data_IF_058389210813
#
_entry.id   IF_058389210813
#
_cell.length_a   1.000
_cell.length_b   1.000
_cell.length_c   1.000
_cell.angle_alpha   90.00
_cell.angle_beta   90.00
_cell.angle_gamma   90.00
#
_symmetry.space_group_name_H-M   'P 1'
#
loop_
_entity.id
_entity.type
_entity.pdbx_description
1 polymer ?
#
# COMPACT_ATOMS: atom_id res chain seq x y z
N UNK A 1 7.24 -41.23 -29.37
CA UNK A 1 7.27 -39.54 -30.42
C UNK A 1 5.69 -39.29 -29.81
N UNK A 2 5.81 -38.29 -28.91
CA UNK A 2 4.72 -36.88 -29.24
C UNK A 2 5.59 -35.64 -28.30
N UNK A 3 6.22 -35.02 -28.99
CA UNK A 3 6.55 -33.78 -28.38
C UNK A 3 5.45 -32.41 -28.91
N UNK A 4 5.17 -31.86 -28.37
CA UNK A 4 4.30 -30.55 -28.54
C UNK A 4 3.64 -30.28 -27.29
N UNK A 5 4.71 -29.63 -26.51
CA UNK A 5 3.43 -28.40 -25.53
C UNK A 5 4.77 -27.55 -24.61
N UNK A 6 5.84 -27.03 -25.35
CA UNK A 6 6.70 -26.70 -24.29
C UNK A 6 7.11 -25.15 -25.66
N UNK A 7 5.83 -24.21 -25.34
CA UNK A 7 6.85 -23.24 -26.89
C UNK A 7 6.19 -21.86 -26.10
N UNK A 8 5.76 -21.70 -25.30
CA UNK A 8 5.67 -20.13 -24.71
C UNK A 8 6.74 -19.49 -23.96
N UNK A 9 7.70 -19.84 -23.64
CA UNK A 9 8.42 -19.56 -22.25
C UNK A 9 9.81 -18.97 -22.58
N UNK A 10 9.90 -18.51 -24.44
CA UNK A 10 11.57 -17.99 -24.82
C UNK A 10 11.31 -16.36 -24.59
N UNK A 11 12.32 -15.97 -24.08
CA UNK A 11 12.33 -14.55 -24.02
C UNK A 11 12.36 -14.40 -25.39
N UNK A 12 11.41 -12.94 -25.58
CA UNK A 12 11.33 -12.05 -26.97
C UNK A 12 12.82 -11.76 -26.96
N UNK A 13 12.91 -11.53 -27.93
CA UNK A 13 14.51 -10.92 -28.61
C UNK A 13 13.72 -9.15 -28.88
N UNK A 14 14.67 -8.53 -27.94
CA UNK A 14 14.70 -7.32 -27.42
C UNK A 14 14.94 -6.55 -28.78
N UNK A 15 14.36 -5.56 -30.16
CA UNK A 15 14.18 -4.87 -31.10
C UNK A 15 15.91 -4.78 -31.44
N UNK A 16 16.35 -4.77 -32.36
CA UNK A 16 17.72 -4.30 -32.70
C UNK A 16 17.73 -2.70 -31.98
N UNK A 17 16.63 -2.17 -32.42
CA UNK A 17 17.01 -0.32 -32.22
C UNK A 17 15.46 -0.71 -31.71
N UNK A 18 14.91 -0.05 -30.08
CA UNK A 18 14.18 0.55 -29.52
C UNK A 18 13.26 1.45 -29.52
N UNK A 19 12.32 1.24 -30.44
CA UNK A 19 11.30 2.61 -30.84
C UNK A 19 10.76 3.17 -29.80
N UNK A 20 10.07 4.50 -29.48
CA UNK A 20 9.43 4.86 -28.41
C UNK A 20 8.80 4.13 -28.20
N UNK A 21 8.21 3.86 -29.57
CA UNK A 21 6.51 2.79 -29.51
C UNK A 21 7.15 1.52 -28.75
N UNK A 22 8.05 0.98 -28.72
CA UNK A 22 8.07 -0.50 -28.17
C UNK A 22 8.51 -0.19 -26.69
N UNK A 23 8.65 0.70 -26.47
CA UNK A 23 9.60 1.09 -24.97
C UNK A 23 8.34 1.67 -23.76
N UNK A 24 7.25 1.96 -24.81
CA UNK A 24 5.93 3.00 -24.05
C UNK A 24 4.87 1.73 -23.77
N UNK A 25 5.24 0.88 -24.61
CA UNK A 25 4.23 -0.19 -24.20
C UNK A 25 5.06 -1.46 -23.39
N UNK A 26 6.24 -1.55 -23.53
CA UNK A 26 7.33 -2.31 -22.49
C UNK A 26 6.58 -2.03 -20.99
N UNK A 27 7.45 -0.38 -20.68
CA UNK A 27 7.04 -0.10 -19.28
C UNK A 27 5.56 0.03 -18.82
N UNK A 28 4.35 0.12 -19.51
CA UNK A 28 3.21 -0.08 -19.16
C UNK A 28 2.65 -1.47 -18.99
N UNK A 29 3.72 -2.12 -19.83
CA UNK A 29 2.95 -3.99 -19.77
C UNK A 29 3.80 -4.23 -18.59
N UNK A 30 5.07 -3.64 -17.82
CA UNK A 30 5.79 -4.02 -16.79
C UNK A 30 4.96 -3.82 -15.64
N UNK A 31 4.52 -2.09 -15.70
CA UNK A 31 3.86 -1.66 -14.70
C UNK A 31 2.38 -2.40 -14.40
N UNK A 32 1.63 -2.73 -15.47
CA UNK A 32 0.59 -4.00 -15.28
C UNK A 32 0.85 -5.05 -14.63
N UNK A 33 2.14 -5.74 -14.68
CA UNK A 33 2.46 -6.79 -14.01
C UNK A 33 2.66 -6.54 -12.73
N UNK A 34 3.09 -5.33 -11.91
CA UNK A 34 3.14 -5.54 -10.83
C UNK A 34 2.02 -4.70 -10.06
N UNK A 35 0.69 -4.31 -10.61
CA UNK A 35 -0.61 -4.14 -10.75
C UNK A 35 -1.01 -5.44 -10.34
N UNK A 36 -1.10 -6.25 -11.28
CA UNK A 36 -1.47 -7.90 -10.78
C UNK A 36 -1.40 -8.38 -10.29
N UNK A 37 -0.11 -8.35 -9.85
CA UNK A 37 0.44 -8.76 -8.13
C UNK A 37 0.63 -8.63 -7.20
N UNK A 38 -0.75 -7.47 -6.95
CA UNK A 38 -1.15 -7.07 -6.03
C UNK A 38 -2.70 -6.91 -6.18
N UNK A 39 -3.12 -7.21 -6.78
CA UNK A 39 -4.92 -7.33 -7.30
C UNK A 39 -5.56 -8.44 -6.22
N UNK A 40 -6.07 -8.05 -5.12
CA UNK A 40 -7.18 -8.97 -4.65
C UNK A 40 -7.50 -10.59 -5.52
N UNK A 41 -8.40 -9.89 -6.84
CA UNK A 41 -8.82 -11.15 -7.60
C UNK A 41 -7.35 -12.36 -7.96
N UNK A 42 -6.41 -11.87 -8.52
CA UNK A 42 -5.57 -12.74 -8.70
C UNK A 42 -4.82 -13.59 -7.58
N UNK A 43 -4.69 -12.72 -6.62
CA UNK A 43 -3.81 -13.53 -5.58
C UNK A 43 -4.52 -14.21 -4.14
N UNK A 44 -5.92 -13.58 -3.89
CA UNK A 44 -5.71 -14.28 -2.62
C UNK A 44 -6.44 -15.39 -2.61
N UNK A 45 -6.99 -15.92 -3.52
CA UNK A 45 -7.20 -17.70 -3.57
C UNK A 45 -6.29 -18.60 -3.36
N UNK A 46 -5.23 -18.35 -3.94
CA UNK A 46 -3.93 -19.02 -3.64
C UNK A 46 -3.40 -19.09 -1.93
N UNK A 47 -3.73 -18.10 -1.23
CA UNK A 47 -3.37 -17.80 0.34
C UNK A 47 -4.37 -18.03 1.38
N UNK A 48 -5.79 -18.67 0.67
CA UNK A 48 -6.57 -19.02 1.42
C UNK A 48 -6.40 -20.49 2.06
N UNK A 49 -6.68 -20.87 3.59
CA UNK A 49 -6.98 -21.78 4.40
C UNK A 49 -7.42 -23.20 3.60
N UNK A 50 -7.25 -24.21 4.05
CA UNK A 50 -8.02 -25.46 3.23
C UNK A 50 -9.66 -24.40 4.33
N UNK A 51 -10.93 -25.49 3.05
CA UNK A 51 -12.10 -25.02 2.97
C UNK A 51 -12.68 -25.49 4.57
N UNK A 52 -13.04 -25.05 5.34
CA UNK A 52 -13.97 -25.24 6.23
C UNK A 52 -15.19 -26.12 6.19
N UNK A 53 -15.20 -27.57 7.00
CA UNK A 53 -16.31 -28.24 7.02
C UNK A 53 -17.03 -28.64 7.69
N UNK A 54 -17.86 -27.59 8.65
CA UNK A 54 -18.37 -27.11 9.47
C UNK A 54 -18.13 -25.65 10.56
N UNK A 55 -19.05 -25.36 10.83
CA UNK A 55 -18.87 -24.23 11.81
C UNK A 55 -19.51 -22.69 11.15
N UNK A 56 -19.08 -21.20 11.42
CA UNK A 56 -19.30 -20.76 10.76
C UNK A 56 -18.38 -20.00 10.31
N UNK A 57 -18.36 -18.99 9.15
CA UNK A 57 -16.84 -18.07 8.02
C UNK A 57 -17.59 -16.66 8.62
N UNK A 58 -16.78 -16.75 9.48
CA UNK A 58 -17.05 -14.63 9.49
C UNK A 58 -15.90 -13.95 8.97
N UNK A 59 -16.55 -12.88 8.19
CA UNK A 59 -15.06 -12.61 7.24
C UNK A 59 -15.39 -10.53 8.01
N UNK A 60 -14.26 -10.93 8.64
CA UNK A 60 -13.87 -9.15 9.01
C UNK A 60 -12.65 -8.68 8.43
N UNK A 61 -12.57 -7.04 8.42
CA UNK A 61 -11.45 -6.91 7.69
C UNK A 61 -11.52 -4.83 7.66
N UNK A 62 -10.39 -4.74 7.54
CA UNK A 62 -10.05 -2.94 6.80
C UNK A 62 -9.09 -2.87 6.10
N UNK A 63 -9.55 -1.62 5.28
CA UNK A 63 -8.10 -1.20 4.11
C UNK A 63 -8.85 -0.86 3.34
N UNK A 64 -8.52 0.05 2.34
CA UNK A 64 -8.45 0.59 1.04
C UNK A 64 -9.13 -0.71 0.22
N UNK A 65 -8.57 -2.11 0.15
CA UNK A 65 -7.99 -3.08 -0.49
C UNK A 65 -9.29 -4.26 -0.24
N UNK A 66 -9.72 -3.70 1.09
CA UNK A 66 -10.68 -4.76 2.10
C UNK A 66 -11.73 -5.09 1.57
N UNK A 67 -13.09 -4.45 0.14
CA UNK A 67 -13.74 -4.89 0.24
C UNK A 67 -13.14 -5.40 -0.93
N UNK A 68 -12.67 -5.23 -2.36
CA UNK A 68 -11.98 -6.30 -3.23
C UNK A 68 -11.72 -7.36 -2.61
N UNK A 69 -10.75 -7.17 -1.90
CA UNK A 69 -10.54 -8.79 -1.00
C UNK A 69 -12.11 -9.43 -0.32
N UNK A 70 -12.81 -9.11 -0.25
CA UNK A 70 -14.14 -9.71 0.22
C UNK A 70 -14.60 -10.16 -1.11
N UNK A 71 -14.85 -9.36 -1.87
CA UNK A 71 -15.34 -10.03 -3.47
C UNK A 71 -14.74 -10.81 -3.95
N UNK A 72 -13.46 -11.08 -3.83
CA UNK A 72 -12.15 -11.99 -4.42
C UNK A 72 -12.73 -13.16 -3.38
N UNK A 73 -12.80 -12.96 -2.09
CA UNK A 73 -12.96 -14.31 -1.33
C UNK A 73 -14.48 -15.12 -1.80
N UNK A 74 -15.49 -14.11 -1.63
CA UNK A 74 -16.98 -14.72 -2.33
C UNK A 74 -17.29 -15.80 -3.57
N UNK A 75 -16.23 -15.30 -4.66
CA UNK A 75 -15.50 -15.87 -5.85
C UNK A 75 -14.81 -16.90 -5.77
N UNK A 76 -13.76 -16.69 -4.72
CA UNK A 76 -12.89 -18.00 -4.45
C UNK A 76 -13.67 -19.23 -3.79
N UNK A 77 -14.85 -18.77 -2.62
CA UNK A 77 -16.00 -19.87 -1.62
C UNK A 77 -17.07 -20.01 -1.95
N UNK A 78 -17.65 -20.06 -3.69
CA UNK A 78 -19.36 -19.54 -4.14
C UNK A 78 -20.12 -21.13 -3.25
N UNK A 79 -19.50 -21.82 -2.46
CA UNK A 79 -20.32 -22.76 -1.91
C UNK A 79 -19.89 -23.07 -0.27
N UNK A 80 -19.20 -22.02 0.04
CA UNK A 80 -19.00 -21.38 1.78
C UNK A 80 -19.84 -20.55 1.84
N UNK A 81 -21.09 -21.12 3.21
CA UNK A 81 -22.00 -19.80 3.81
C UNK A 81 -21.16 -18.50 4.74
N UNK A 82 -20.61 -17.81 3.51
CA UNK A 82 -19.90 -16.86 4.64
C UNK A 82 -20.65 -15.47 4.99
N UNK A 83 -20.17 -14.71 6.16
CA UNK A 83 -21.23 -13.69 6.40
C UNK A 83 -19.94 -12.49 7.30
N UNK A 84 -20.45 -11.51 7.62
CA UNK A 84 -19.39 -10.75 8.32
C UNK A 84 -19.18 -8.82 7.88
N UNK A 85 -18.41 -8.40 8.23
CA UNK A 85 -18.56 -6.84 7.79
C UNK A 85 -16.96 -6.51 7.21
N UNK A 86 -16.55 -6.05 6.30
CA UNK A 86 -15.66 -5.14 6.09
C UNK A 86 -15.30 -3.62 6.00
N UNK A 87 -14.52 -3.11 6.09
CA UNK A 87 -14.63 -1.63 5.78
C UNK A 87 -13.46 -1.12 5.16
N UNK A 88 -14.09 -0.40 4.38
CA UNK A 88 -12.96 0.40 3.31
C UNK A 88 -13.13 1.81 3.39
N UNK A 89 -12.44 2.62 2.22
CA UNK A 89 -13.09 4.19 2.09
C UNK A 89 -13.65 4.71 1.81
N UNK A 90 -14.08 5.74 1.90
CA UNK A 90 -15.67 6.39 0.93
C UNK A 90 -15.43 6.24 -0.99
N UNK A 91 -16.33 5.82 -1.55
CA UNK A 91 -15.65 6.00 -3.00
C UNK A 91 -14.84 4.57 -3.31
N UNK A 92 -14.84 3.22 -2.55
CA UNK A 92 -13.96 2.52 -3.05
C UNK A 92 -14.85 0.92 -2.13
N UNK A 93 -16.33 1.20 -2.14
CA UNK A 93 -17.38 -0.07 -2.13
C UNK A 93 -17.16 -1.04 -3.12
N UNK A 94 -17.49 -2.65 -3.48
CA UNK A 94 -17.64 -3.22 -4.48
C UNK A 94 -18.73 -3.75 -3.57
N UNK A 95 -19.48 -4.17 -5.12
CA UNK A 95 -20.64 -5.47 -5.05
C UNK A 95 -20.26 -7.01 -4.43
N UNK A 96 -20.73 -7.14 -3.24
CA UNK A 96 -20.35 -8.13 -2.35
C UNK A 96 -21.98 -8.97 -2.59
N UNK A 97 -22.20 -10.08 -1.91
CA UNK A 97 -23.07 -11.14 -1.93
C UNK A 97 -23.65 -11.34 -0.46
N UNK A 98 -22.48 -11.39 0.22
CA UNK A 98 -22.88 -11.92 1.67
C UNK A 98 -22.06 -10.95 3.02
N UNK A 99 -20.99 -10.44 2.91
CA UNK A 99 -20.18 -9.66 3.27
C UNK A 99 -20.50 -8.28 3.32
N UNK A 100 -21.42 -7.76 4.39
CA UNK A 100 -21.21 -6.27 4.40
C UNK A 100 -20.21 -5.43 4.34
N UNK A 101 -20.71 -4.45 3.37
CA UNK A 101 -19.08 -3.25 3.37
C UNK A 101 -19.50 -1.92 4.08
N UNK A 102 -18.77 -1.46 4.34
CA UNK A 102 -19.08 -0.38 5.19
C UNK A 102 -18.12 0.71 4.74
N UNK A 103 -18.44 2.03 4.84
CA UNK A 103 -17.32 2.91 4.08
C UNK A 103 -16.98 3.68 5.37
N UNK A 104 -16.03 4.45 5.73
CA UNK A 104 -15.53 5.49 6.55
C UNK A 104 -14.30 5.98 5.88
N UNK A 105 -14.11 7.49 6.84
CA UNK A 105 -13.33 8.16 6.15
C UNK A 105 -11.63 7.75 6.70
N UNK A 106 -10.80 7.99 6.09
CA UNK A 106 -9.26 7.73 5.73
C UNK A 106 -8.47 9.43 5.24
N UNK A 107 -7.79 9.75 5.54
CA UNK A 107 -6.44 9.05 6.65
C UNK A 107 -7.12 9.54 8.15
N UNK A 108 -8.26 10.45 7.99
CA UNK A 108 -8.79 10.52 9.95
C UNK A 108 -9.37 9.87 10.13
N UNK A 109 -9.56 9.27 11.01
CA UNK A 109 -11.09 8.32 11.82
C UNK A 109 -12.12 9.26 12.15
N UNK A 110 -13.62 8.35 11.48
CA UNK A 110 -14.93 8.89 11.52
C UNK A 110 -15.64 8.27 12.30
N UNK A 111 -16.93 8.86 12.52
CA UNK A 111 -17.92 7.92 13.57
C UNK A 111 -18.27 6.64 12.49
N UNK A 112 -18.53 6.74 11.32
CA UNK A 112 -18.86 5.96 10.48
C UNK A 112 -17.90 4.09 10.83
N UNK A 113 -16.50 4.41 10.61
CA UNK A 113 -15.43 4.00 11.35
C UNK A 113 -15.33 3.44 12.08
N UNK A 114 -15.49 4.17 13.43
CA UNK A 114 -15.87 3.96 15.16
C UNK A 114 -17.32 2.67 14.65
N UNK A 115 -18.38 3.26 14.42
CA UNK A 115 -19.71 2.26 14.33
C UNK A 115 -19.50 1.11 13.62
N UNK A 116 -18.73 1.27 12.93
CA UNK A 116 -18.24 -0.09 11.94
C UNK A 116 -17.39 -1.34 12.93
N UNK A 117 -16.38 -0.85 13.25
CA UNK A 117 -15.27 -1.39 14.70
C UNK A 117 -16.04 -2.23 15.60
N UNK A 118 -17.21 -1.07 15.78
CA UNK A 118 -18.04 -1.50 17.71
C UNK A 118 -18.41 -2.73 16.53
N UNK A 119 -19.44 -2.87 15.56
CA UNK A 119 -20.23 -3.91 15.05
C UNK A 119 -19.46 -5.12 14.87
N UNK A 120 -18.15 -4.77 14.38
CA UNK A 120 -17.16 -5.78 13.70
C UNK A 120 -17.01 -6.56 15.25
N UNK A 121 -16.63 -5.68 16.49
CA UNK A 121 -16.20 -6.78 17.57
C UNK A 121 -17.27 -7.65 18.42
N UNK A 122 -18.92 -6.42 17.98
CA UNK A 122 -20.00 -7.73 18.50
C UNK A 122 -20.32 -9.08 17.35
N UNK A 123 -19.59 -8.67 16.38
CA UNK A 123 -20.11 -10.12 15.30
C UNK A 123 -18.60 -11.33 16.27
N UNK A 124 -17.67 -11.16 17.16
CA UNK A 124 -17.08 -11.95 17.46
C UNK A 124 -17.49 -12.44 18.91
N UNK A 125 -19.19 -12.48 19.25
CA UNK A 125 -19.66 -13.03 20.27
C UNK A 125 -20.06 -13.91 19.92
N UNK A 126 -19.72 -15.20 20.83
CA UNK A 126 -19.88 -16.67 20.55
C UNK A 126 -19.42 -17.69 19.78
N UNK A 127 -18.53 -16.68 18.79
CA UNK A 127 -17.29 -17.86 18.56
C UNK A 127 -16.91 -19.21 18.85
N UNK A 128 -17.19 -20.65 18.06
CA UNK A 128 -16.92 -21.54 18.50
C UNK A 128 -15.58 -22.02 18.34
N UNK A 129 -14.93 -23.56 18.68
CA UNK A 129 -13.90 -23.48 17.75
C UNK A 129 -13.58 -24.30 16.69
N UNK A 130 -14.83 -24.52 16.29
CA UNK A 130 -14.79 -25.18 14.66
C UNK A 130 -15.25 -23.62 14.07
N UNK A 131 -15.43 -22.69 14.35
CA UNK A 131 -15.71 -21.35 13.63
C UNK A 131 -14.09 -20.83 12.78
N UNK A 132 -14.31 -20.24 11.80
CA UNK A 132 -13.33 -19.87 11.45
C UNK A 132 -13.56 -18.36 10.98
N UNK A 133 -12.79 -17.38 11.43
CA UNK A 133 -12.85 -15.97 11.33
C UNK A 133 -11.33 -15.71 9.73
N UNK A 134 -11.87 -14.90 9.19
CA UNK A 134 -10.84 -14.73 7.62
C UNK A 134 -10.89 -13.33 8.24
N UNK A 135 -9.97 -12.36 8.64
CA UNK A 135 -9.60 -11.09 8.81
C UNK A 135 -8.67 -10.88 7.01
N UNK A 136 -9.19 -9.95 6.88
CA UNK A 136 -9.32 -9.03 4.88
C UNK A 136 -8.10 -7.77 5.60
N UNK A 137 -6.97 -7.41 5.72
CA UNK A 137 -6.39 -6.29 5.99
C UNK A 137 -5.61 -5.69 4.55
N UNK A 138 -5.75 -4.43 4.42
CA UNK A 138 -4.60 -3.92 3.45
C UNK A 138 -4.98 -1.92 4.37
N UNK A 139 -3.85 -1.32 3.35
CA UNK A 139 -3.11 0.18 3.94
C UNK A 139 -4.64 0.76 4.21
N UNK A 140 -4.30 1.67 5.20
CA UNK A 140 -5.42 2.69 5.49
C UNK A 140 -6.09 1.74 6.43
N UNK A 141 -6.19 0.58 6.64
CA UNK A 141 -6.81 -0.05 7.90
C UNK A 141 -6.46 0.53 9.72
N UNK A 142 -6.06 1.02 9.76
CA UNK A 142 -5.42 1.87 11.12
C UNK A 142 -6.39 2.70 11.55
N UNK A 143 -6.95 3.88 10.07
CA UNK A 143 -7.92 5.01 10.57
C UNK A 143 -9.32 4.40 9.64
N UNK A 144 -9.80 3.64 9.30
CA UNK A 144 -11.20 2.94 9.29
C UNK A 144 -11.39 2.26 9.90
N UNK A 145 -10.68 1.21 10.80
CA UNK A 145 -10.96 0.16 11.82
C UNK A 145 -10.62 1.40 13.71
N UNK A 146 -11.49 2.11 14.03
CA UNK A 146 -11.10 2.99 15.05
C UNK A 146 -11.69 3.08 15.71
N UNK A 147 -11.93 1.60 17.22
CA UNK A 147 -12.92 1.88 18.48
C UNK A 147 -12.32 1.87 18.97
N UNK A 148 -12.10 3.42 20.17
CA UNK A 148 -11.63 3.53 20.98
C UNK A 148 -11.66 2.40 22.50
N UNK A 149 -10.69 2.38 23.68
CA UNK A 149 -10.61 1.39 24.60
C UNK A 149 -11.99 2.16 25.66
N UNK A 150 -12.21 1.05 26.12
CA UNK A 150 -13.19 1.66 27.39
C UNK A 150 -13.24 2.93 28.46
N UNK A 151 -14.14 3.95 28.32
CA UNK A 151 -13.86 5.22 28.92
C UNK A 151 -13.37 6.24 28.05
N UNK A 152 -12.95 5.80 26.69
CA UNK A 152 -12.05 6.62 25.46
C UNK A 152 -13.25 7.25 24.33
N UNK A 153 -13.15 8.26 23.73
CA UNK A 153 -13.84 9.01 22.76
C UNK A 153 -13.23 8.69 21.79
N UNK A 154 -13.65 8.71 20.73
CA UNK A 154 -13.23 9.30 18.80
C UNK A 154 -12.19 10.37 19.18
N UNK A 155 -13.12 11.33 19.83
CA UNK A 155 -12.07 12.60 19.91
C UNK A 155 -11.19 12.88 20.46
N UNK A 156 -10.86 11.92 21.26
CA UNK A 156 -9.41 11.49 22.62
C UNK A 156 -8.71 10.59 21.60
N UNK A 157 -8.98 9.88 20.85
CA UNK A 157 -7.74 9.16 19.77
C UNK A 157 -7.68 9.82 18.65
N UNK A 158 -8.10 10.86 18.41
CA UNK A 158 -8.10 12.17 17.09
C UNK A 158 -6.85 13.18 17.79
N UNK A 159 -7.62 13.44 19.16
CA UNK A 159 -6.55 14.30 19.98
C UNK A 159 -4.58 13.87 19.49
N UNK A 160 -5.19 12.74 20.06
CA UNK A 160 -3.50 12.10 20.53
C UNK A 160 -2.79 11.87 19.08
N UNK A 161 -3.84 12.03 18.02
CA UNK A 161 -3.06 11.38 17.04
C UNK A 161 -2.15 12.41 16.36
N UNK A 162 -3.09 13.63 16.66
CA UNK A 162 -3.14 14.88 15.98
C UNK A 162 -1.55 15.88 16.53
N UNK A 163 -1.68 15.44 18.18
CA UNK A 163 -0.77 15.81 18.53
C UNK A 163 0.95 14.95 18.45
N UNK A 164 0.67 13.59 18.47
CA UNK A 164 1.57 12.40 17.81
C UNK A 164 2.37 13.35 16.34
N UNK A 165 1.77 13.19 15.57
CA UNK A 165 1.74 13.69 14.12
C UNK A 165 2.75 15.17 14.45
N UNK A 166 2.31 15.86 14.84
CA UNK A 166 2.76 16.97 15.31
C UNK A 166 4.07 17.59 16.13
N UNK A 167 4.25 16.28 16.56
CA UNK A 167 5.71 15.91 17.65
C UNK A 167 7.05 15.83 16.65
N UNK A 168 6.54 14.58 15.58
CA UNK A 168 7.47 14.15 15.06
C UNK A 168 8.21 13.13 15.51
N UNK A 169 7.27 12.25 16.29
CA UNK A 169 7.11 11.08 16.56
C UNK A 169 7.19 9.95 15.65
N UNK A 170 8.05 9.01 15.65
CA UNK A 170 7.97 7.87 15.10
C UNK A 170 7.27 6.81 14.80
N UNK A 171 6.93 6.25 13.45
CA UNK A 171 5.41 5.64 12.84
C UNK A 171 5.55 4.69 14.20
N UNK A 172 6.46 3.71 14.11
CA UNK A 172 6.55 2.80 15.56
C UNK A 172 5.93 3.37 16.72
N UNK A 173 6.22 4.65 17.13
CA UNK A 173 6.16 5.53 18.65
C UNK A 173 4.61 5.33 18.50
N UNK A 174 4.14 6.17 17.67
CA UNK A 174 2.69 6.55 17.33
C UNK A 174 1.96 4.94 17.40
N UNK A 175 1.95 4.38 16.63
CA UNK A 175 1.55 2.53 16.53
C UNK A 175 1.27 2.00 18.13
N UNK A 176 2.36 2.05 18.64
CA UNK A 176 2.38 1.61 20.33
C UNK A 176 1.01 2.30 20.93
N UNK A 177 1.16 3.94 20.78
CA UNK A 177 0.34 4.77 21.41
C UNK A 177 -1.00 4.16 21.06
N UNK A 178 -1.25 4.63 19.56
CA UNK A 178 -2.53 3.97 18.85
C UNK A 178 -3.54 2.69 19.43
N UNK A 179 -2.32 1.76 19.32
CA UNK A 179 -2.54 0.49 19.64
C UNK A 179 -3.40 0.20 21.49
N UNK A 180 -2.75 0.92 22.33
CA UNK A 180 -2.93 0.95 23.80
C UNK A 180 -4.39 2.23 23.87
N UNK A 181 -4.90 2.45 23.46
CA UNK A 181 -5.81 3.55 23.16
C UNK A 181 -7.38 2.95 22.40
N UNK A 182 -7.24 1.55 21.89
CA UNK A 182 -7.58 0.82 20.85
C UNK A 182 -8.77 -0.56 21.88
N UNK A 183 -9.74 -0.52 21.50
CA UNK A 183 -10.73 -1.94 22.51
C UNK A 183 -9.86 -3.37 21.09
N UNK A 184 -10.32 -2.99 19.58
CA UNK A 184 -9.62 -3.83 18.54
C UNK A 184 -8.40 -4.05 18.24
N UNK A 185 -7.43 -2.94 18.14
CA UNK A 185 -5.91 -3.05 17.85
C UNK A 185 -5.02 -4.05 19.06
N UNK A 186 -3.85 -3.84 17.99
CA UNK A 186 -2.83 -4.87 18.94
C UNK A 186 -2.97 -6.42 19.49
N UNK A 187 -3.74 -6.92 18.60
CA UNK A 187 -4.47 -8.36 19.02
C UNK A 187 -5.74 -8.54 19.80
N UNK A 188 -6.17 -7.61 19.94
CA UNK A 188 -7.75 -7.50 20.73
C UNK A 188 -8.46 -7.82 19.83
N UNK A 189 -8.72 -7.58 18.46
CA UNK A 189 -10.16 -8.61 17.86
C UNK A 189 -9.28 -10.10 17.58
N UNK A 190 -8.25 -10.54 17.72
CA UNK A 190 -7.99 -12.30 17.43
C UNK A 190 -8.57 -12.83 18.71
N UNK A 191 -8.15 -11.84 19.94
CA UNK A 191 -8.32 -12.59 21.24
C UNK A 191 -9.64 -12.59 21.50
N UNK A 192 -10.85 -11.51 21.01
CA UNK A 192 -12.04 -11.77 21.35
C UNK A 192 -12.60 -12.39 20.52
N UNK A 193 -12.27 -13.12 19.23
CA UNK A 193 -12.29 -14.08 18.48
C UNK A 193 -12.36 -15.93 19.28
N UNK A 194 -11.57 -15.87 20.12
CA UNK A 194 -11.40 -16.95 21.09
C UNK A 194 -12.76 -17.17 20.97
N UNK A 195 -12.64 -19.06 21.09
CA UNK A 195 -11.82 -19.48 21.04
C UNK A 195 -11.18 -20.04 18.87
N UNK A 196 -12.13 -19.57 18.34
CA UNK A 196 -12.15 -19.85 17.03
C UNK A 196 -10.98 -19.42 16.36
N UNK A 197 -10.96 -19.92 15.29
CA UNK A 197 -9.62 -20.13 14.28
C UNK A 197 -9.41 -18.57 13.54
N UNK A 198 -8.60 -17.61 13.94
CA UNK A 198 -8.44 -16.73 12.89
C UNK A 198 -7.36 -17.12 11.80
N UNK A 199 -7.61 -16.56 10.65
CA UNK A 199 -6.53 -16.46 9.42
C UNK A 199 -6.90 -14.90 8.71
N UNK A 200 -5.41 -13.95 8.94
CA UNK A 200 -5.25 -13.14 8.35
C UNK A 200 -4.80 -12.90 7.37
N UNK A 201 -5.26 -12.35 5.83
CA UNK A 201 -4.81 -11.87 4.80
C UNK A 201 -4.61 -10.96 4.27
N UNK A 202 -3.85 -10.32 4.33
CA UNK A 202 -2.58 -8.61 4.31
C UNK A 202 -2.36 -8.56 3.06
N UNK A 203 -2.36 -7.18 2.61
CA UNK A 203 -1.62 -6.69 1.50
C UNK A 203 -1.33 -5.18 2.20
N UNK A 204 0.17 -5.81 2.16
CA UNK A 204 0.87 -4.59 3.02
C UNK A 204 1.37 -3.72 1.91
N UNK A 205 0.84 -2.09 2.35
CA UNK A 205 1.51 -1.04 1.98
C UNK A 205 2.99 -0.15 2.98
N UNK A 206 3.57 -1.01 3.99
CA UNK A 206 4.21 -0.71 5.31
C UNK A 206 5.33 -1.19 4.69
N UNK A 207 6.22 0.08 5.16
CA UNK A 207 7.46 -0.76 4.82
C UNK A 207 8.40 -1.40 5.68
N UNK A 208 8.78 -2.76 5.44
CA UNK A 208 9.34 -3.54 5.75
C UNK A 208 8.42 -4.77 6.20
N UNK A 209 7.06 -4.41 5.90
CA UNK A 209 5.96 -5.43 6.21
C UNK A 209 5.96 -5.89 7.17
N UNK A 210 6.09 -5.35 8.34
CA UNK A 210 5.71 -5.84 9.67
C UNK A 210 4.37 -5.42 9.91
N UNK A 211 3.81 -7.27 10.30
CA UNK A 211 2.18 -7.24 10.45
C UNK A 211 1.63 -6.73 11.84
N UNK A 212 2.12 -6.51 12.52
CA UNK A 212 1.95 -5.42 13.43
C UNK A 212 1.50 -4.19 13.28
N UNK A 213 1.96 -3.70 12.54
CA UNK A 213 1.69 -2.31 11.77
C UNK A 213 0.68 -2.19 11.09
N UNK A 214 0.75 -3.16 10.26
CA UNK A 214 -0.77 -2.95 8.72
C UNK A 214 -1.93 -3.04 9.95
N UNK A 215 -3.05 -2.23 9.60
CA UNK A 215 -4.04 -1.96 10.25
C UNK A 215 -3.86 -1.53 12.25
N UNK A 216 -2.85 -1.45 12.22
CA UNK A 216 -2.37 -1.86 13.51
C UNK A 216 -2.40 -2.86 14.31
N UNK A 217 -2.39 -4.00 13.34
CA UNK A 217 -2.29 -5.45 14.44
C UNK A 217 -3.02 -5.65 15.14
N UNK A 218 -4.78 -5.52 14.33
CA UNK A 218 -5.84 -6.08 15.02
C UNK A 218 -5.65 -7.85 15.62
N UNK A 219 -5.26 -8.70 14.84
CA UNK A 219 -4.98 -9.41 15.07
C UNK A 219 -3.47 -10.38 14.85
N UNK A 220 -2.68 -9.14 15.30
CA UNK A 220 -1.43 -9.62 16.08
C UNK A 220 -0.80 -9.03 17.25
N UNK A 221 0.09 -9.99 18.32
CA UNK A 221 0.13 -9.49 18.98
C UNK A 221 1.25 -8.18 19.74
N UNK A 222 1.05 -7.46 20.32
CA UNK A 222 1.79 -6.67 21.01
C UNK A 222 2.87 -6.69 22.17
N UNK A 223 3.68 -6.75 21.70
CA UNK A 223 5.13 -6.41 22.92
C UNK A 223 5.04 -5.39 24.03
N UNK A 224 4.73 -4.14 23.24
CA UNK A 224 5.00 -3.15 24.28
C UNK A 224 3.84 -3.15 25.14
N UNK A 225 3.69 -2.48 26.37
CA UNK A 225 2.82 -2.65 27.66
C UNK A 225 2.27 -0.95 27.99
N UNK A 226 1.45 -0.84 28.11
CA UNK A 226 0.94 0.78 28.77
C UNK A 226 1.66 1.73 29.24
N UNK A 227 2.66 1.32 30.24
CA UNK A 227 4.09 2.03 30.62
C UNK A 227 4.88 2.42 29.52
N UNK A 228 4.79 1.61 28.49
CA UNK A 228 5.67 2.19 27.23
C UNK A 228 4.58 3.39 26.29
N UNK A 229 3.99 3.22 25.95
CA UNK A 229 2.87 4.23 25.41
C UNK A 229 2.69 5.71 25.99
N UNK A 230 2.31 5.12 27.71
CA UNK A 230 2.50 6.65 28.85
C UNK A 230 3.95 7.24 28.53
N UNK A 231 5.14 6.53 28.48
CA UNK A 231 6.65 7.02 28.42
C UNK A 231 6.66 7.38 27.04
N UNK A 232 6.18 7.08 25.70
CA UNK A 232 6.07 7.95 24.69
C UNK A 232 5.43 9.51 24.68
N UNK A 233 4.50 9.16 25.38
CA UNK A 233 3.32 10.59 25.00
C UNK A 233 4.03 11.57 26.30
N UNK A 234 4.54 11.00 26.87
CA UNK A 234 5.90 12.08 28.19
C UNK A 234 7.25 12.38 27.28
N UNK A 235 7.56 11.63 26.58
CA UNK A 235 8.72 11.91 26.03
C UNK A 235 8.52 12.97 24.92
N UNK A 236 7.42 12.82 24.12
CA UNK A 236 7.17 14.34 23.12
C UNK A 236 6.55 15.46 23.71
N UNK A 237 6.04 15.23 24.83
CA UNK A 237 5.34 16.25 25.55
C UNK A 237 4.03 16.41 25.57
N UNK A 238 3.04 15.19 24.99
CA UNK A 238 2.23 15.50 24.55
C UNK A 238 0.98 15.72 25.76
N UNK A 239 0.57 16.62 25.59
CA UNK A 239 -0.73 16.99 26.54
C UNK A 239 -2.09 15.91 26.68
N UNK A 240 -1.91 15.37 27.82
CA UNK A 240 -2.97 14.06 27.76
C UNK A 240 -4.82 14.79 27.98
N UNK A 241 -5.69 14.12 27.08
CA UNK A 241 -7.12 13.98 27.73
C UNK A 241 -7.05 13.65 29.20
N UNK A 242 -7.42 14.07 30.21
CA UNK A 242 -7.94 13.28 31.73
C UNK A 242 -7.96 12.21 31.47
N UNK A 243 -9.11 11.67 30.58
CA UNK A 243 -9.47 10.42 30.20
C UNK A 243 -8.24 9.29 29.17
N UNK A 244 -7.75 10.29 28.44
CA UNK A 244 -6.45 9.21 28.53
C UNK A 244 -5.34 9.05 29.25
N UNK A 245 -4.60 9.77 30.05
CA UNK A 245 -4.28 9.72 31.27
C UNK A 245 -4.72 8.82 32.26
N UNK A 246 -6.12 9.03 32.71
CA UNK A 246 -6.76 7.65 33.42
C UNK A 246 -6.54 6.92 32.47
N UNK A 247 -6.81 6.42 31.47
CA UNK A 247 -6.78 4.70 30.88
C UNK A 247 -5.18 4.35 30.91
N UNK A 248 -4.05 5.09 30.50
CA UNK A 248 -3.12 4.73 30.37
C UNK A 248 -2.70 4.09 31.86
N UNK A 249 -2.86 4.85 33.13
CA UNK A 249 -2.91 4.85 33.97
C UNK A 249 -3.32 3.13 35.20
N UNK A 250 -4.72 2.88 35.15
CA UNK A 250 -5.63 2.33 35.28
C UNK A 250 -5.15 0.86 34.92
N UNK A 251 -4.30 0.72 34.52
CA UNK A 251 -4.33 -0.52 33.16
C UNK A 251 -3.28 -1.75 33.84
N UNK A 252 -4.12 -3.02 34.24
CA UNK A 252 -3.31 -3.87 34.00
C UNK A 252 -3.14 -4.61 32.60
N UNK A 253 -1.92 -5.06 32.56
CA UNK A 253 -1.47 -5.13 30.59
C UNK A 253 -2.45 -6.41 30.63
N UNK A 254 -3.64 -5.97 29.32
CA UNK A 254 -4.68 -6.82 29.02
C UNK A 254 -4.20 -6.94 27.19
N UNK A 255 -3.34 -6.33 26.75
CA UNK A 255 -2.75 -6.53 25.97
C UNK A 255 -2.59 -7.89 25.29
N UNK A 256 -3.02 -8.64 24.65
CA UNK A 256 -2.40 -9.83 23.87
C UNK A 256 -0.77 -9.58 23.71
N UNK A 257 -0.16 -10.14 24.68
CA UNK A 257 1.38 -10.49 24.32
C UNK A 257 1.88 -11.83 23.34
N UNK A 258 3.08 -11.75 23.01
CA UNK A 258 3.40 -12.83 22.40
C UNK A 258 3.19 -14.12 23.13
N UNK A 259 2.56 -15.39 22.56
CA UNK A 259 2.50 -16.45 23.82
C UNK A 259 1.02 -16.40 24.19
N UNK A 260 0.05 -15.50 24.05
CA UNK A 260 -0.96 -15.55 24.73
C UNK A 260 -2.24 -16.60 24.12
N UNK A 261 -2.42 -17.11 25.26
CA UNK A 261 -3.23 -18.45 24.08
C UNK A 261 -4.45 -18.53 23.54
N UNK A 262 -5.11 -17.37 23.68
CA UNK A 262 -6.27 -16.67 22.25
C UNK A 262 -5.99 -16.82 21.21
N UNK A 263 -4.59 -16.02 20.95
CA UNK A 263 -3.87 -16.31 19.81
C UNK A 263 -3.03 -17.39 19.22
N UNK A 264 -3.22 -18.43 19.88
CA UNK A 264 -2.42 -19.85 20.10
C UNK A 264 -3.05 -20.62 18.15
N UNK A 265 -4.24 -19.84 17.75
CA UNK A 265 -5.03 -20.42 16.74
C UNK A 265 -5.29 -19.45 15.70
N UNK A 266 -4.16 -18.14 15.80
CA UNK A 266 -4.30 -17.17 14.75
C UNK A 266 -3.03 -17.52 13.96
N UNK A 267 -3.19 -17.21 12.70
CA UNK A 267 -2.41 -17.21 11.44
C UNK A 267 -2.05 -15.68 10.67
N UNK A 268 -1.57 -15.55 10.63
CA UNK A 268 -1.18 -13.93 9.46
C UNK A 268 -0.10 -14.25 7.96
N UNK A 269 -0.99 -14.03 6.95
CA UNK A 269 -0.39 -14.28 5.72
C UNK A 269 -0.09 -12.77 4.99
N UNK A 270 0.65 -12.56 4.10
CA UNK A 270 1.62 -11.52 3.36
C UNK A 270 0.17 -11.88 1.97
N UNK A 271 -0.12 -11.65 1.54
CA UNK A 271 -0.71 -12.11 -0.10
C UNK A 271 -0.30 -11.16 -0.96
N UNK A 272 0.70 -9.99 -1.02
CA UNK A 272 0.74 -8.77 -1.53
C UNK A 272 1.42 -8.18 -0.82
N UNK A 273 3.06 -7.64 -1.35
CA UNK A 273 3.83 -6.84 -0.85
C UNK A 273 4.42 -5.86 -2.04
N UNK A 274 5.01 -4.54 -1.76
CA UNK A 274 5.74 -3.97 -2.55
C UNK A 274 7.00 -4.98 -3.28
N UNK A 275 7.59 -5.54 -2.41
CA UNK A 275 8.78 -6.69 -2.69
C UNK A 275 7.98 -7.40 -4.07
N UNK A 276 6.89 -7.80 -3.43
CA UNK A 276 6.26 -9.18 -3.92
C UNK A 276 6.12 -8.26 -5.68
N UNK A 277 5.49 -7.26 -5.74
CA UNK A 277 5.01 -6.51 -6.57
C UNK A 277 6.38 -6.34 -7.59
N UNK A 278 7.59 -5.61 -7.41
CA UNK A 278 8.73 -5.61 -8.00
C UNK A 278 9.26 -6.87 -8.55
N UNK A 279 9.01 -7.99 -7.96
CA UNK A 279 9.91 -9.07 -8.32
C UNK A 279 8.75 -9.74 -9.71
N UNK A 280 7.37 -9.33 -9.49
CA UNK A 280 6.71 -9.98 -10.75
C UNK A 280 7.05 -8.83 -11.92
N UNK A 281 7.08 -7.61 -11.62
CA UNK A 281 7.73 -6.52 -12.46
C UNK A 281 9.21 -7.27 -13.31
N UNK A 282 9.91 -7.54 -12.49
CA UNK A 282 11.30 -8.00 -12.56
C UNK A 282 11.04 -9.11 -13.71
N UNK A 283 10.78 -10.46 -13.05
CA UNK A 283 9.79 -11.45 -13.95
C UNK A 283 9.92 -11.02 -15.68
N UNK A 284 8.51 -10.40 -15.68
CA UNK A 284 8.19 -9.66 -16.79
C UNK A 284 8.76 -9.21 -17.60
N UNK A 285 9.71 -8.60 -16.93
CA UNK A 285 11.05 -7.26 -17.77
C UNK A 285 12.32 -8.79 -17.77
N UNK A 286 12.38 -10.15 -17.53
CA UNK A 286 13.31 -10.83 -17.91
C UNK A 286 12.20 -11.79 -19.15
N UNK A 287 11.48 -12.46 -19.51
CA UNK A 287 10.78 -12.44 -19.99
C UNK A 287 10.70 -11.72 -21.75
N UNK A 288 10.94 -10.35 -21.47
CA UNK A 288 10.95 -9.60 -22.76
C UNK A 288 12.61 -9.40 -22.88
N UNK A 289 13.60 -10.09 -22.22
CA UNK A 289 14.61 -10.08 -22.65
C UNK A 289 15.84 -8.99 -21.94
N UNK A 290 15.19 -8.34 -21.04
CA UNK A 290 15.15 -7.51 -20.31
C UNK A 290 16.22 -7.66 -18.49
N UNK A 291 17.36 -7.07 -19.30
CA UNK A 291 18.20 -7.81 -17.46
C UNK A 291 17.11 -6.90 -16.17
N UNK A 292 16.75 -7.08 -15.50
CA UNK A 292 16.19 -6.47 -14.01
C UNK A 292 16.76 -6.11 -13.03
N UNK A 293 17.04 -5.10 -12.09
CA UNK A 293 18.00 -4.52 -11.07
C UNK A 293 16.78 -3.73 -9.98
N UNK A 294 16.12 -4.42 -9.18
CA UNK A 294 15.68 -3.86 -8.31
C UNK A 294 16.48 -3.33 -6.87
N UNK A 295 16.17 -2.08 -6.58
CA UNK A 295 16.71 -0.88 -5.85
C UNK A 295 16.51 -1.29 -4.64
N UNK A 296 15.10 -1.44 -4.35
CA UNK A 296 14.84 -1.62 -3.04
C UNK A 296 12.90 -1.38 -3.22
N UNK A 297 12.42 -1.34 -2.48
CA UNK A 297 10.90 -1.46 -2.34
C UNK A 297 10.57 -0.45 -1.19
N UNK A 298 11.17 -0.26 -0.05
CA UNK A 298 10.72 0.95 0.52
C UNK A 298 12.14 2.46 0.67
N UNK A 299 11.85 2.90 -0.71
CA UNK A 299 12.91 3.98 -1.41
C UNK A 299 12.03 5.17 -0.70
N UNK A 300 12.41 6.17 0.42
CA UNK A 300 11.67 6.83 1.23
C UNK A 300 12.79 8.11 0.49
N UNK A 301 11.63 9.62 0.77
CA UNK A 301 13.02 10.84 0.63
C UNK A 301 11.66 11.67 -0.19
N UNK A 302 12.17 12.76 -0.45
CA UNK A 302 12.00 13.71 -1.61
C UNK A 302 11.79 13.31 -3.44
N UNK A 303 10.64 13.09 -3.77
CA UNK A 303 10.26 12.93 -4.90
C UNK A 303 11.04 13.55 -5.62
N UNK A 304 11.38 14.74 -6.13
CA UNK A 304 12.25 15.30 -7.09
C UNK A 304 13.46 14.48 -6.74
N UNK A 305 14.11 14.26 -6.01
CA UNK A 305 15.40 14.09 -5.40
C UNK A 305 15.74 12.76 -5.98
N UNK A 306 14.63 11.95 -5.66
CA UNK A 306 14.66 10.12 -6.06
C UNK A 306 14.79 10.27 -7.53
N UNK A 307 13.94 11.40 -8.27
CA UNK A 307 13.90 11.43 -10.14
C UNK A 307 14.74 11.11 -10.54
N UNK A 308 16.15 12.39 -9.79
CA UNK A 308 16.79 12.76 -10.07
C UNK A 308 18.31 11.95 -10.12
N UNK A 309 18.15 11.08 -8.54
CA UNK A 309 19.17 10.05 -8.31
C UNK A 309 18.51 9.13 -9.43
N UNK A 310 17.70 8.63 -10.07
CA UNK A 310 17.55 7.33 -10.89
C UNK A 310 17.83 7.53 -12.10
N UNK A 311 17.92 9.05 -12.29
CA UNK A 311 18.61 9.40 -13.67
C UNK A 311 19.75 9.24 -13.55
N UNK A 312 20.47 9.74 -12.52
CA UNK A 312 21.95 9.16 -12.57
C UNK A 312 22.42 7.62 -12.52
N UNK A 313 21.90 6.79 -12.38
CA UNK A 313 21.97 5.26 -12.41
C UNK A 313 21.41 5.11 -13.73
N UNK A 314 20.74 5.40 -14.44
CA UNK A 314 20.57 5.31 -15.41
C UNK A 314 21.66 5.93 -16.48
N UNK A 315 22.13 6.71 -16.34
CA UNK A 315 22.74 7.02 -16.92
C UNK A 315 24.13 6.42 -17.01
N UNK A 316 24.86 5.88 -15.79
CA UNK A 316 25.25 5.08 -15.60
C UNK A 316 25.57 3.77 -16.40
N UNK A 317 24.06 3.02 -16.80
CA UNK A 317 24.21 2.05 -17.19
C UNK A 317 24.17 2.05 -18.86
N UNK A 318 23.59 3.60 -19.36
CA UNK A 318 24.31 3.94 -20.58
C UNK A 318 25.36 4.19 -21.28
N UNK A 319 26.24 5.09 -20.58
CA UNK A 319 27.41 5.21 -20.33
C UNK A 319 28.75 3.88 -19.97
N UNK A 320 28.21 3.39 -19.04
CA UNK A 320 29.38 2.21 -18.75
C UNK A 320 28.44 0.83 -18.07
N UNK A 321 27.23 0.55 -18.53
CA UNK A 321 26.57 -0.60 -18.04
C UNK A 321 27.06 -1.09 -17.06
N UNK A 322 26.67 -0.21 -16.17
CA UNK A 322 26.88 -0.64 -14.73
C UNK A 322 25.96 0.12 -14.00
N UNK A 323 24.86 -0.17 -13.13
CA UNK A 323 25.36 -1.66 -12.33
C UNK A 323 24.93 -2.86 -12.99
N UNK A 324 23.99 -3.13 -14.72
CA UNK A 324 24.04 -3.96 -15.30
C UNK A 324 23.98 -3.36 -17.11
N UNK A 325 23.77 -4.59 -17.57
CA UNK A 325 24.31 -4.42 -19.33
C UNK A 325 22.92 -3.88 -19.50
N UNK A 326 22.84 -2.91 -21.01
CA UNK A 326 21.44 -2.68 -21.13
C UNK A 326 21.48 -3.91 -22.45
N UNK A 327 20.36 -4.33 -22.88
CA UNK A 327 19.28 -3.62 -22.35
C UNK A 327 18.32 -3.97 -20.72
N UNK A 328 18.25 -2.85 -20.07
CA UNK A 328 17.90 -3.08 -18.89
C UNK A 328 16.72 -2.42 -18.27
N UNK A 329 15.98 -2.96 -17.30
CA UNK A 329 14.80 -2.08 -16.06
C UNK A 329 15.99 -1.72 -14.63
N UNK A 330 15.46 -0.48 -14.27
CA UNK A 330 15.80 -0.07 -13.08
C UNK A 330 14.71 -0.07 -12.66
N UNK A 331 14.03 -0.79 -11.09
CA UNK A 331 12.99 -1.29 -10.17
C UNK A 331 13.27 -0.67 -8.89
N UNK A 332 12.30 0.06 -8.96
CA UNK A 332 12.19 0.66 -7.16
C UNK A 332 11.00 0.57 -7.22
N UNK A 333 10.34 0.72 -5.46
CA UNK A 333 9.01 0.87 -4.78
C UNK A 333 9.44 1.66 -3.54
N UNK A 334 8.21 2.03 -3.02
CA UNK A 334 8.26 2.79 -1.33
C UNK A 334 7.60 3.80 -1.42
N UNK A 335 7.60 4.75 -1.02
CA UNK A 335 6.50 6.03 -0.92
C UNK A 335 7.79 7.28 -0.21
N UNK A 336 7.42 7.99 -1.72
CA UNK A 336 8.26 9.41 -1.51
C UNK A 336 7.36 10.47 -0.86
N UNK A 337 7.38 11.67 -0.55
CA UNK A 337 6.81 13.03 -0.28
C UNK A 337 7.37 14.04 -1.10
N UNK A 338 6.35 14.95 -0.73
CA UNK A 338 6.72 16.24 -2.18
C UNK A 338 6.48 17.22 -0.65
N UNK A 339 7.33 18.46 -0.31
CA UNK A 339 7.56 19.26 0.26
C UNK A 339 6.58 20.82 -0.74
N UNK A 340 5.83 20.45 -0.49
CA UNK A 340 4.73 22.19 -0.68
C UNK A 340 5.06 23.41 -0.15
N UNK A 341 5.77 24.23 -0.34
CA UNK A 341 6.38 25.04 -0.45
C UNK A 341 5.57 26.37 -0.86
N UNK A 342 4.91 26.23 -1.73
CA UNK A 342 4.02 27.26 -2.54
C UNK A 342 3.00 27.35 -2.01
N UNK A 343 2.30 28.29 -1.32
CA UNK A 343 0.85 29.13 -1.05
C UNK A 343 -0.49 28.60 -1.95
N UNK A 344 -0.23 28.47 -3.66
CA UNK A 344 -0.94 27.96 -4.09
C UNK A 344 0.15 26.57 -5.11
N UNK A 345 -0.45 25.67 -4.90
CA UNK A 345 0.80 24.46 -5.73
C UNK A 345 -0.31 24.11 -6.43
N UNK A 346 0.41 23.87 -7.52
CA UNK A 346 -0.37 23.11 -9.08
C UNK A 346 -0.59 22.34 -8.60
N UNK A 347 -1.00 21.23 -9.80
CA UNK A 347 -1.34 19.97 -9.78
C UNK A 347 -0.28 18.78 -9.92
N UNK A 348 -0.50 18.05 -9.14
CA UNK A 348 0.86 17.15 -8.31
C UNK A 348 0.48 15.76 -7.60
N UNK A 349 1.79 15.28 -8.09
CA UNK A 349 1.75 13.68 -7.09
C UNK A 349 2.91 13.50 -6.81
N UNK A 350 3.53 12.33 -5.86
CA UNK A 350 4.97 11.91 -5.63
C UNK A 350 5.76 11.47 -6.77
N UNK A 351 4.99 10.65 -7.68
CA UNK A 351 5.34 10.19 -8.88
C UNK A 351 5.42 10.80 -10.32
N UNK A 352 4.59 11.89 -10.28
CA UNK A 352 4.52 12.53 -11.34
C UNK A 352 5.87 13.81 -10.98
N UNK A 353 6.16 13.83 -9.75
CA UNK A 353 7.02 14.91 -9.40
C UNK A 353 8.21 14.12 -9.52
N UNK A 354 8.42 13.09 -9.19
CA UNK A 354 9.87 12.25 -9.51
C UNK A 354 10.03 12.01 -10.62
N UNK A 355 8.91 11.71 -11.47
CA UNK A 355 9.38 11.43 -12.85
C UNK A 355 9.68 12.88 -13.28
N UNK A 356 9.07 13.65 -12.90
CA UNK A 356 9.30 15.67 -13.90
C UNK A 356 11.12 15.37 -13.65
N UNK A 357 11.68 15.46 -11.78
CA UNK A 357 12.61 15.24 -11.76
C UNK A 357 14.20 14.71 -12.58
N UNK A 358 13.39 13.10 -12.78
CA UNK A 358 14.14 12.05 -13.59
C UNK A 358 14.19 12.66 -14.87
N UNK A 359 13.64 13.62 -15.61
CA UNK A 359 13.25 14.14 -17.00
C UNK A 359 13.85 15.24 -17.14
N UNK A 360 14.01 16.00 -16.30
CA UNK A 360 14.99 17.21 -16.16
C UNK A 360 16.62 16.33 -15.77
N UNK A 361 16.77 15.80 -15.13
CA UNK A 361 18.26 15.37 -15.32
C UNK A 361 18.73 14.53 -15.92
N UNK A 362 17.61 13.53 -16.85
CA UNK A 362 18.08 13.08 -17.69
C UNK A 362 18.33 13.43 -18.53
N UNK A 363 17.71 15.01 -19.18
CA UNK A 363 18.08 15.83 -19.79
C UNK A 363 17.89 14.93 -21.96
N UNK A 364 16.53 14.50 -21.93
CA UNK A 364 16.35 13.76 -23.33
C UNK A 364 17.48 12.93 -23.55
N UNK A 365 18.18 12.15 -23.21
CA UNK A 365 19.28 10.84 -23.06
C UNK A 365 18.44 10.19 -24.36
N UNK A 366 18.75 9.79 -25.04
CA UNK A 366 18.62 8.70 -26.46
C UNK A 366 18.72 7.53 -25.44
N UNK A 367 17.45 6.18 -25.45
CA UNK A 367 17.66 5.09 -25.46
C UNK A 367 17.08 4.59 -23.45
N UNK A 368 16.30 6.46 -23.24
CA UNK A 368 16.11 5.92 -21.87
C UNK A 368 14.75 6.36 -21.76
N UNK A 369 13.66 5.57 -21.21
CA UNK A 369 12.70 5.58 -20.48
C UNK A 369 12.05 5.56 -19.20
N UNK A 370 11.00 6.68 -18.82
CA UNK A 370 10.02 5.95 -17.10
C UNK A 370 9.31 6.40 -17.11
N UNK A 371 8.50 4.93 -16.99
CA UNK A 371 7.09 5.38 -15.56
C UNK A 371 7.23 4.90 -14.90
N UNK A 372 6.67 6.24 -13.62
CA UNK A 372 6.47 6.23 -12.39
C UNK A 372 4.73 6.59 -11.68
N UNK A 373 4.18 5.84 -10.95
CA UNK A 373 2.72 5.49 -10.43
C UNK A 373 2.85 4.84 -9.24
N UNK A 374 1.69 5.28 -8.43
CA UNK A 374 1.22 4.51 -7.62
C UNK A 374 -0.05 3.18 -7.90
N UNK A 375 0.79 2.54 -7.12
CA UNK A 375 -0.09 1.16 -7.24
C UNK A 375 -1.80 1.00 -6.53
N UNK A 376 -2.15 2.22 -6.03
CA UNK A 376 -3.33 2.77 -5.44
C UNK A 376 -4.09 3.23 -6.89
N UNK A 377 -3.67 3.81 -7.52
CA UNK A 377 -4.30 4.54 -9.00
C UNK A 377 -4.36 5.84 -8.78
N UNK A 378 -3.85 6.99 -8.00
CA UNK A 378 -4.16 8.11 -7.52
C UNK A 378 -2.50 8.44 -7.34
N UNK A 379 -1.94 9.58 -7.94
CA UNK A 379 -0.96 9.96 -7.11
C UNK A 379 -1.31 11.63 -7.35
N UNK A 380 -1.36 11.72 -6.28
CA UNK A 380 -1.58 13.28 -5.37
C UNK A 380 -3.20 13.70 -5.50
N UNK A 381 -3.45 14.54 -6.11
CA UNK A 381 -4.64 15.18 -6.64
C UNK A 381 -4.58 14.87 -7.91
N UNK A 382 -6.01 13.71 -7.98
CA UNK A 382 -6.60 13.53 -9.36
C UNK A 382 -6.62 11.76 -9.73
N UNK A 383 -7.08 11.75 -11.37
CA UNK A 383 -7.36 10.45 -11.49
C UNK A 383 -6.17 9.98 -11.83
N UNK A 384 -4.59 10.53 -12.09
CA UNK A 384 -4.03 9.78 -12.61
C UNK A 384 -3.08 9.13 -11.70
N UNK A 385 -2.69 8.07 -12.14
CA UNK A 385 -1.73 6.65 -11.15
C UNK A 385 0.03 7.76 -11.38
N UNK A 386 -0.04 8.41 -12.57
CA UNK A 386 1.55 8.62 -12.72
C UNK A 386 1.74 9.09 -13.66
N UNK A 387 3.06 8.88 -14.33
CA UNK A 387 3.02 9.52 -15.75
C UNK A 387 4.17 8.72 -16.44
N UNK A 388 4.37 8.59 -17.91
CA UNK A 388 5.70 8.57 -18.53
C UNK A 388 6.36 9.63 -19.22
N UNK A 389 7.99 9.16 -18.49
CA UNK A 389 8.73 10.20 -19.84
C UNK A 389 9.39 9.39 -20.76
N UNK A 390 9.64 10.56 -22.07
CA UNK A 390 10.31 9.67 -23.24
C UNK A 390 11.70 10.62 -23.60
N UNK A 391 12.11 10.41 -24.18
CA UNK A 391 13.82 10.85 -24.59
C UNK A 391 13.72 12.63 -25.56
N UNK A 392 12.24 12.66 -25.94
CA UNK A 392 11.68 13.66 -26.38
C UNK A 392 10.95 14.61 -25.85
N UNK A 393 10.47 14.14 -24.50
CA UNK A 393 9.76 14.45 -23.68
C UNK A 393 9.83 16.80 -23.20
N UNK A 394 11.00 16.74 -23.20
CA UNK A 394 11.77 18.17 -22.82
C UNK A 394 11.64 18.75 -23.73
N UNK A 395 11.74 18.19 -24.98
CA UNK A 395 11.63 18.71 -26.98
C UNK A 395 10.32 18.83 -26.96
N UNK A 396 9.36 18.08 -26.70
CA UNK A 396 7.99 18.51 -27.37
C UNK A 396 7.23 19.38 -25.61
N UNK A 397 7.67 19.40 -24.86
CA UNK A 397 7.41 20.37 -23.95
C UNK A 397 7.67 21.97 -24.13
N UNK A 398 8.89 22.05 -24.93
CA UNK A 398 9.15 23.44 -24.95
C UNK A 398 8.28 23.64 -26.39
N UNK A 399 7.90 23.06 -27.49
CA UNK A 399 7.80 23.10 -28.64
C UNK A 399 6.09 23.93 -28.55
N UNK A 400 5.44 23.26 -26.78
CA UNK A 400 3.93 23.65 -26.51
C UNK A 400 4.25 24.95 -25.84
N UNK A 401 5.77 25.30 -25.16
CA UNK A 401 6.01 26.75 -24.52
C UNK A 401 5.91 26.25 -23.18
N UNK A 402 6.23 25.38 -22.68
CA UNK A 402 5.90 24.86 -21.49
C UNK A 402 7.39 24.58 -20.87
N UNK A 403 7.93 25.14 -19.64
CA UNK A 403 9.12 24.92 -18.77
C UNK A 403 8.96 24.00 -17.27
N UNK A 404 9.78 22.41 -18.02
CA UNK A 404 9.54 21.80 -16.86
C UNK A 404 10.24 21.84 -15.54
N UNK A 405 10.89 23.28 -15.40
CA UNK A 405 11.14 23.63 -14.24
C UNK A 405 10.26 24.69 -13.48
N UNK A 406 9.82 25.12 -14.14
CA UNK A 406 8.61 25.92 -13.10
C UNK A 406 7.73 25.43 -13.04
N UNK A 407 7.09 24.05 -14.02
CA UNK A 407 5.76 23.27 -13.89
C UNK A 407 6.99 22.52 -12.18
N UNK A 408 8.17 21.80 -11.82
CA UNK A 408 8.55 21.38 -10.62
C UNK A 408 8.56 22.38 -8.95
N UNK A 409 8.96 23.88 -10.21
CA UNK A 409 9.12 24.88 -8.83
C UNK A 409 7.43 25.09 -8.52
N UNK A 410 6.49 24.84 -9.01
CA UNK A 410 5.00 25.32 -8.69
C UNK A 410 4.34 24.18 -8.55
N UNK A 411 4.70 22.89 -8.43
CA UNK A 411 4.67 21.59 -8.34
C UNK A 411 3.14 20.81 -8.92
N UNK A 412 3.69 21.37 -10.23
CA UNK A 412 2.46 21.29 -11.52
C UNK A 412 2.75 20.27 -12.54
N UNK A 413 3.27 19.31 -11.86
CA UNK A 413 3.51 17.82 -12.34
C UNK A 413 3.00 17.30 -13.44
N UNK A 414 1.36 17.07 -12.54
CA UNK A 414 0.35 16.26 -13.51
C UNK A 414 0.30 17.12 -14.82
N UNK A 415 -0.30 18.50 -14.29
CA UNK A 415 -0.41 19.30 -15.29
C UNK A 415 0.48 19.61 -16.48
N UNK A 416 1.75 19.60 -16.34
CA UNK A 416 2.87 19.18 -17.46
C UNK A 416 2.55 18.14 -18.06
N UNK A 417 2.67 16.90 -17.54
CA UNK A 417 2.75 15.59 -18.20
C UNK A 417 1.26 15.38 -18.75
N UNK A 418 -0.09 16.26 -18.45
CA UNK A 418 -1.67 16.25 -18.83
C UNK A 418 -1.39 16.91 -20.27
N UNK A 419 -0.68 17.93 -20.42
CA UNK A 419 -0.40 18.95 -21.76
C UNK A 419 0.47 17.78 -22.67
N UNK A 420 1.08 16.70 -22.60
CA UNK A 420 1.79 16.14 -22.92
C UNK A 420 1.21 14.69 -23.51
N UNK A 421 -0.09 14.76 -22.63
CA UNK A 421 -0.84 12.86 -23.23
C UNK A 421 0.16 12.11 -22.77
N UNK A 422 1.13 12.52 -21.89
CA UNK A 422 1.83 11.26 -20.98
C UNK A 422 1.32 10.85 -19.57
N UNK A 423 0.41 11.16 -19.08
CA UNK A 423 -0.25 10.84 -17.81
C UNK A 423 -0.62 9.09 -18.04
N UNK A 424 -0.33 8.32 -16.85
CA UNK A 424 -1.18 7.04 -16.64
C UNK A 424 -2.18 7.08 -15.73
N UNK A 425 -3.33 7.17 -16.51
CA UNK A 425 -4.35 6.46 -15.80
C UNK A 425 -4.91 4.79 -15.75
N UNK A 426 -5.31 4.86 -14.57
CA UNK A 426 -5.59 3.25 -14.75
C UNK A 426 -7.07 2.98 -14.05
N UNK A 427 -7.68 4.26 -13.38
CA UNK A 427 -8.90 4.13 -12.05
C UNK A 427 -8.16 3.77 -11.15
N UNK A 428 -9.27 3.61 -9.94
CA UNK A 428 -8.65 3.09 -8.68
C UNK A 428 -8.82 1.88 -9.05
N UNK A 429 -7.40 1.73 -8.86
CA UNK A 429 -6.64 -0.63 -8.60
C UNK A 429 -7.21 -1.07 -7.84
N UNK A 430 -8.02 0.10 -6.43
CA UNK A 430 -8.56 -1.35 -5.49
C UNK A 430 -7.36 -1.72 -4.56
N UNK A 431 -6.37 -1.71 -4.56
CA UNK A 431 -5.42 -2.38 -3.89
C UNK A 431 -4.08 -1.18 -3.65
N UNK A 432 -3.58 -1.38 -2.97
CA UNK A 432 -2.09 -0.37 -2.95
C UNK A 432 -1.12 -1.50 -2.35
N UNK A 433 0.05 -1.09 -2.58
CA UNK A 433 1.29 -1.66 -2.52
C UNK A 433 3.01 -0.23 -2.60
N UNK A 434 2.23 0.26 -2.29
CA UNK A 434 3.13 2.25 -2.82
C UNK A 434 3.23 2.62 -4.12
N UNK A 435 4.31 2.88 -4.09
CA UNK A 435 5.00 3.61 -5.48
C UNK A 435 5.45 2.28 -6.34
N UNK A 436 5.66 2.11 -7.88
CA UNK A 436 6.05 1.39 -8.99
C UNK A 436 6.82 2.46 -9.42
N UNK A 437 8.17 2.46 -9.81
CA UNK A 437 9.39 3.42 -10.30
C UNK A 437 9.99 2.31 -11.19
N UNK A 438 9.98 2.70 -12.54
CA UNK A 438 10.01 1.48 -14.07
C UNK A 438 11.04 2.50 -14.75
N UNK A 439 12.45 2.31 -14.83
CA UNK A 439 13.21 3.42 -15.93
C UNK A 439 13.78 2.03 -16.87
N UNK A 440 13.95 2.34 -17.84
CA UNK A 440 14.24 1.43 -19.30
C UNK A 440 15.82 1.92 -19.52
N UNK A 441 16.28 1.24 -19.68
CA UNK A 441 17.71 1.34 -20.58
C UNK A 441 17.74 0.36 -22.00
N UNK A 442 17.78 0.99 -23.17
CA UNK A 442 17.90 0.52 -24.19
C UNK A 442 19.32 0.35 -24.85
#
# INVERSE_FOLDING_TARGET
>A
MRESEASQDRPQPVPAEASDQWARRTVRKLFEAGLRAADPRAVLARHLPEKPRSGRVLVLGAGKASALMAQALEEAWPDVALSGLVVTRYGHAVPTRHVEIVEASHPVPDAAGEAAARRMLALTDGLAAEDLVIFLASGGGSALLSLPAPGLTLADKQAVNRALLASGATIGDMNIVRKHLSAIKGGRLAAACHPARVVTLAISDVPGDDPGTIASGPTVPEGAGYAEAYAILKRFNIAQPAAVARHLAAAADAVPKPGDPRLARSEFRLIATPMMALQAVAGAAAAEGLHPIILGDALEGEARELGTVLAGIARSVSDHGIPAPKPCVILSGGETTVTIRHPSPGRGGRNTEALLGFALAAAGRPGTWALMGDTDGIDGVEEAAGALATPDTLARARSLGLDAREAQALHDATGFFAALGDLVVTGPTLTNVNDLRIVLVA
#
